data_IF_213659103838
#
_entry.id   IF_213659103838
#
_cell.length_a   1.000
_cell.length_b   1.000
_cell.length_c   1.000
_cell.angle_alpha   90.00
_cell.angle_beta   90.00
_cell.angle_gamma   90.00
#
_symmetry.space_group_name_H-M   'P 1'
#
loop_
_entity.id
_entity.type
_entity.pdbx_description
1 polymer ?
#
# COMPACT_ATOMS: atom_id res chain seq x y z
N UNK A 1 13.10 34.36 -44.09
CA UNK A 1 11.78 34.13 -43.45
C UNK A 1 11.26 32.37 -42.71
N UNK A 2 11.89 31.83 -42.75
CA UNK A 2 11.73 30.06 -42.92
C UNK A 2 12.57 29.39 -41.80
N UNK A 3 12.99 30.64 -40.46
CA UNK A 3 13.78 29.74 -39.57
C UNK A 3 12.96 30.24 -38.20
N UNK A 4 11.79 30.37 -38.15
CA UNK A 4 10.79 30.70 -36.75
C UNK A 4 9.57 30.06 -36.49
N UNK A 5 9.35 28.82 -37.34
CA UNK A 5 8.51 27.77 -36.78
C UNK A 5 8.45 26.62 -36.19
N UNK A 6 10.01 26.24 -36.24
CA UNK A 6 10.39 24.83 -35.85
C UNK A 6 10.49 24.81 -34.27
N UNK A 7 10.81 26.09 -33.50
CA UNK A 7 11.57 26.25 -31.91
C UNK A 7 9.75 26.41 -30.98
N UNK A 8 8.68 26.65 -31.51
CA UNK A 8 7.30 27.10 -30.87
C UNK A 8 6.38 25.99 -30.89
N UNK A 9 6.88 24.99 -31.92
CA UNK A 9 5.53 23.77 -32.05
C UNK A 9 5.99 22.52 -31.43
N UNK A 10 7.06 22.23 -31.37
CA UNK A 10 7.64 21.06 -31.44
C UNK A 10 7.58 20.77 -29.56
N UNK A 11 7.87 21.92 -28.50
CA UNK A 11 7.71 21.85 -27.11
C UNK A 11 6.31 21.36 -26.81
N UNK A 12 5.44 22.01 -27.44
CA UNK A 12 3.67 22.14 -27.06
C UNK A 12 3.21 21.18 -27.58
N UNK A 13 3.71 20.34 -28.65
CA UNK A 13 3.40 18.86 -28.94
C UNK A 13 3.56 17.90 -27.85
N UNK A 14 4.96 18.12 -27.63
CA UNK A 14 5.40 17.66 -26.23
C UNK A 14 4.25 17.57 -25.36
N UNK A 15 4.62 18.58 -24.84
CA UNK A 15 3.31 19.11 -23.72
C UNK A 15 2.48 18.18 -23.74
N UNK A 16 1.55 18.43 -24.80
CA UNK A 16 0.44 18.46 -24.96
C UNK A 16 0.43 16.31 -25.17
N UNK A 17 1.27 15.89 -25.67
CA UNK A 17 1.48 14.46 -25.40
C UNK A 17 1.45 13.92 -24.56
N UNK A 18 2.79 14.45 -23.48
CA UNK A 18 2.93 14.03 -22.35
C UNK A 18 1.79 14.48 -21.03
N UNK A 19 1.10 15.28 -21.31
CA UNK A 19 -0.54 16.01 -20.30
C UNK A 19 -1.48 14.33 -21.04
N UNK A 20 -1.76 14.57 -22.28
CA UNK A 20 -2.64 13.35 -22.53
C UNK A 20 -1.94 11.57 -22.28
N UNK A 21 -0.94 11.40 -22.23
CA UNK A 21 -0.61 10.26 -21.23
C UNK A 21 -0.65 9.87 -19.87
N UNK A 22 -0.19 11.43 -19.52
CA UNK A 22 -0.76 11.54 -17.93
C UNK A 22 -2.32 11.14 -17.49
N UNK A 23 -2.84 11.78 -18.22
CA UNK A 23 -4.29 11.73 -17.74
C UNK A 23 -5.16 10.77 -18.08
N UNK A 24 -4.56 9.90 -19.38
CA UNK A 24 -4.85 8.34 -19.73
C UNK A 24 -3.76 7.11 -18.88
N UNK A 25 -3.15 7.50 -18.45
CA UNK A 25 -2.53 6.61 -17.01
C UNK A 25 -3.50 6.68 -15.65
N UNK A 26 -3.82 8.16 -15.79
CA UNK A 26 -4.96 8.24 -14.69
C UNK A 26 -6.27 7.60 -14.37
N UNK A 27 -6.66 7.61 -15.65
CA UNK A 27 -7.80 6.80 -16.12
C UNK A 27 -7.73 5.46 -15.83
N UNK A 28 -6.94 5.01 -16.74
CA UNK A 28 -6.38 3.56 -16.38
C UNK A 28 -6.41 3.04 -15.15
N UNK A 29 -5.58 3.47 -14.29
CA UNK A 29 -5.89 2.94 -13.18
C UNK A 29 -7.31 2.82 -12.53
N UNK A 30 -7.65 3.97 -12.78
CA UNK A 30 -9.31 4.45 -11.90
C UNK A 30 -9.71 3.59 -12.18
N UNK A 31 -10.10 3.38 -13.55
CA UNK A 31 -11.01 1.75 -14.14
C UNK A 31 -10.48 0.45 -13.59
N UNK A 32 -9.26 0.33 -13.59
CA UNK A 32 -8.86 -0.92 -12.51
C UNK A 32 -9.78 -1.39 -11.05
N UNK A 33 -8.92 0.02 -10.76
CA UNK A 33 -9.23 0.03 -9.02
C UNK A 33 -10.59 -0.35 -9.07
N UNK A 34 -11.63 0.04 -9.72
CA UNK A 34 -13.35 0.07 -9.97
C UNK A 34 -13.55 -1.23 -10.47
N UNK A 35 -12.51 -1.39 -11.36
CA UNK A 35 -13.25 -2.97 -11.96
C UNK A 35 -13.06 -3.98 -10.60
N UNK A 36 -11.57 -4.05 -10.23
CA UNK A 36 -11.56 -4.78 -8.72
C UNK A 36 -12.41 -4.89 -7.81
N UNK A 37 -12.73 -3.74 -7.34
CA UNK A 37 -14.15 -3.24 -6.38
C UNK A 37 -15.39 -4.22 -6.89
N UNK A 38 -15.68 -3.85 -8.03
CA UNK A 38 -17.00 -4.41 -8.89
C UNK A 38 -16.71 -6.21 -8.82
N UNK A 39 -15.47 -7.04 -8.92
CA UNK A 39 -15.34 -7.97 -9.10
C UNK A 39 -15.03 -9.01 -7.71
N UNK A 40 -14.52 -7.93 -6.44
CA UNK A 40 -14.68 -8.71 -4.87
C UNK A 40 -16.58 -8.29 -4.81
N UNK A 41 -16.83 -7.31 -4.90
CA UNK A 41 -18.17 -7.30 -4.88
C UNK A 41 -19.39 -8.03 -5.22
N UNK A 42 -18.97 -8.54 -6.83
CA UNK A 42 -19.91 -9.83 -7.33
C UNK A 42 -19.48 -11.22 -6.61
N UNK A 43 -18.23 -11.05 -6.34
CA UNK A 43 -17.65 -12.12 -5.33
C UNK A 43 -18.49 -12.75 -4.44
N UNK A 44 -18.04 -11.70 -3.38
CA UNK A 44 -19.27 -11.45 -2.00
C UNK A 44 -21.07 -11.86 -2.21
N UNK A 45 -21.50 -11.59 -3.64
CA UNK A 45 -22.84 -11.42 -3.63
C UNK A 45 -23.05 -13.39 -4.21
N UNK A 46 -21.90 -13.65 -5.27
CA UNK A 46 -22.36 -14.77 -5.59
C UNK A 46 -22.23 -15.74 -4.16
N UNK A 47 -21.16 -15.62 -3.29
CA UNK A 47 -20.94 -16.67 -2.05
C UNK A 47 -21.68 -16.39 -1.44
N UNK A 48 -22.56 -15.15 -0.68
CA UNK A 48 -23.57 -14.74 0.05
C UNK A 48 -25.01 -15.82 -0.31
N UNK A 49 -25.27 -15.64 -2.00
CA UNK A 49 -26.54 -16.46 -2.63
C UNK A 49 -26.12 -18.01 -2.56
N UNK A 50 -24.78 -18.65 -2.29
CA UNK A 50 -24.74 -19.81 -2.47
C UNK A 50 -24.71 -20.37 -0.68
N UNK A 51 -24.16 -19.30 0.30
CA UNK A 51 -25.14 -19.95 1.09
C UNK A 51 -26.07 -19.68 1.66
N UNK A 52 -26.61 -18.66 1.13
CA UNK A 52 -28.76 -18.81 1.33
C UNK A 52 -29.21 -20.23 0.52
N UNK A 53 -28.79 -20.45 -0.69
CA UNK A 53 -28.86 -21.74 -0.91
C UNK A 53 -28.70 -23.09 -0.34
N UNK A 54 -27.69 -22.82 0.25
CA UNK A 54 -27.31 -24.17 0.91
C UNK A 54 -27.78 -24.54 2.36
N UNK A 55 -28.40 -23.18 2.87
CA UNK A 55 -29.39 -23.36 3.88
C UNK A 55 -30.91 -23.36 3.90
N UNK A 56 -31.18 -22.42 2.86
CA UNK A 56 -32.80 -23.72 2.28
C UNK A 56 -33.02 -25.08 1.42
N UNK A 57 -31.66 -25.16 1.09
CA UNK A 57 -31.21 -27.25 1.21
C UNK A 57 -31.43 -27.90 2.21
N UNK A 58 -30.63 -27.71 3.51
CA UNK A 58 -30.63 -28.41 4.05
C UNK A 58 -31.47 -27.96 5.23
N UNK A 59 -32.73 -26.75 5.15
CA UNK A 59 -33.98 -26.89 5.06
C UNK A 59 -35.15 -27.97 4.85
N UNK A 60 -35.10 -27.84 3.61
CA UNK A 60 -36.09 -28.73 2.83
C UNK A 60 -35.56 -30.00 3.39
N UNK A 61 -34.66 -30.62 3.04
CA UNK A 61 -34.28 -31.31 3.20
C UNK A 61 -34.62 -31.87 4.92
N UNK A 62 -34.04 -31.41 5.64
CA UNK A 62 -34.81 -31.52 6.97
C UNK A 62 -36.28 -31.67 7.03
N UNK A 63 -37.03 -31.00 6.31
CA UNK A 63 -38.54 -30.79 6.32
C UNK A 63 -38.75 -32.63 5.93
N UNK A 64 -38.34 -32.76 4.77
CA UNK A 64 -38.41 -34.24 3.91
C UNK A 64 -38.45 -35.14 5.19
N UNK A 65 -37.50 -35.64 5.84
CA UNK A 65 -36.78 -36.23 6.86
C UNK A 65 -38.01 -36.58 7.80
N UNK A 66 -38.28 -35.05 8.46
CA UNK A 66 -39.64 -35.23 9.30
C UNK A 66 -40.88 -35.41 8.86
N UNK A 67 -41.04 -35.53 7.48
CA UNK A 67 -42.54 -35.85 7.01
C UNK A 67 -42.17 -37.24 6.79
N UNK A 68 -41.43 -38.00 6.12
CA UNK A 68 -41.14 -39.73 6.01
C UNK A 68 -41.13 -40.29 7.21
N UNK A 69 -40.69 -39.18 8.70
CA UNK A 69 -40.80 -40.02 9.65
C UNK A 69 -42.42 -39.87 10.53
N UNK A 70 -43.11 -39.13 10.05
CA UNK A 70 -44.45 -38.99 10.18
C UNK A 70 -45.19 -40.29 9.64
N UNK A 71 -45.18 -40.14 8.41
CA UNK A 71 -45.80 -40.98 7.81
C UNK A 71 -45.40 -42.44 7.74
N UNK A 72 -43.79 -42.70 7.74
CA UNK A 72 -43.53 -44.57 8.77
C UNK A 72 -44.28 -44.52 9.92
N UNK A 73 -44.44 -43.59 10.83
CA UNK A 73 -44.85 -43.56 12.03
C UNK A 73 -46.63 -43.93 12.03
N UNK A 74 -47.13 -42.84 11.56
CA UNK A 74 -48.55 -43.13 11.14
C UNK A 74 -49.01 -44.78 10.96
N UNK A 75 -48.31 -45.04 9.84
CA UNK A 75 -48.24 -46.42 8.90
C UNK A 75 -48.35 -47.36 9.73
N UNK A 76 -47.47 -47.48 10.82
CA UNK A 76 -47.13 -48.57 11.67
C UNK A 76 -48.26 -48.41 13.19
N UNK A 77 -48.14 -47.11 13.77
CA UNK A 77 -49.08 -47.29 14.77
C UNK A 77 -50.84 -47.28 14.34
N UNK A 78 -51.03 -47.27 13.02
CA UNK A 78 -52.48 -47.47 12.66
C UNK A 78 -52.88 -48.74 12.36
N UNK A 79 -51.66 -49.50 11.66
CA UNK A 79 -51.72 -50.95 10.74
C UNK A 79 -51.52 -51.93 11.87
N UNK A 80 -51.22 -51.65 13.20
CA UNK A 80 -51.51 -52.49 14.15
C UNK A 80 -52.56 -52.59 14.98
N UNK A 81 -53.74 -51.94 14.92
CA UNK A 81 -55.28 -51.79 15.19
C UNK A 81 -56.74 -51.99 14.24
N UNK A 82 -55.69 -52.85 13.30
CA UNK A 82 -56.92 -53.63 12.61
C UNK A 82 -56.93 -55.27 12.96
N UNK A 83 -57.73 -54.71 13.42
CA UNK A 83 -58.87 -56.04 13.82
C UNK A 83 -59.03 -57.03 12.88
N UNK A 84 -58.74 -58.29 12.53
CA UNK A 84 -59.21 -58.95 11.83
C UNK A 84 -60.58 -59.39 12.08
N UNK A 85 -61.37 -58.78 11.32
CA UNK A 85 -62.98 -59.72 11.27
C UNK A 85 -64.48 -58.68 11.66
N UNK A 86 -64.26 -57.52 11.73
CA UNK A 86 -64.90 -56.23 11.66
C UNK A 86 -64.75 -55.33 9.85
N UNK A 87 -65.53 -56.10 9.48
CA UNK A 87 -65.05 -55.41 7.99
C UNK A 87 -66.06 -53.90 7.67
N UNK A 88 -67.03 -53.47 8.73
CA UNK A 88 -67.60 -52.28 8.43
C UNK A 88 -67.47 -51.18 9.40
N UNK A 89 -66.57 -50.91 10.59
CA UNK A 89 -66.60 -50.48 11.55
C UNK A 89 -65.02 -49.32 11.53
N UNK A 90 -64.30 -48.77 10.41
CA UNK A 90 -63.34 -48.37 11.04
C UNK A 90 -63.44 -47.32 11.82
N UNK A 91 -63.02 -47.77 13.15
CA UNK A 91 -62.49 -46.87 14.47
C UNK A 91 -61.25 -46.94 14.32
N UNK A 92 -61.04 -45.13 13.77
CA UNK A 92 -59.51 -45.17 13.65
C UNK A 92 -59.69 -44.91 15.26
N UNK A 93 -58.75 -45.53 16.17
CA UNK A 93 -58.42 -45.57 17.25
C UNK A 93 -56.94 -44.59 17.16
N UNK A 94 -56.84 -43.28 17.35
CA UNK A 94 -56.30 -42.58 17.35
C UNK A 94 -55.10 -42.44 18.70
N UNK A 95 -54.09 -43.16 18.82
CA UNK A 95 -53.20 -43.06 19.91
C UNK A 95 -52.27 -42.13 19.65
N UNK A 96 -51.85 -41.28 20.47
CA UNK A 96 -50.80 -40.92 20.27
C UNK A 96 -49.38 -40.52 21.22
N UNK A 97 -49.81 -42.04 22.17
CA UNK A 97 -48.56 -42.95 22.61
C UNK A 97 -48.21 -43.75 22.25
N UNK A 98 -48.83 -44.22 20.96
CA UNK A 98 -48.17 -45.33 20.13
C UNK A 98 -47.33 -44.56 18.94
N UNK A 99 -48.27 -43.60 18.78
CA UNK A 99 -47.67 -42.96 17.39
C UNK A 99 -45.84 -42.17 18.14
N UNK A 100 -45.96 -41.36 18.77
CA UNK A 100 -44.77 -41.30 19.56
C UNK A 100 -43.66 -42.50 19.55
N UNK A 101 -44.43 -43.66 20.05
CA UNK A 101 -43.48 -45.43 20.26
C UNK A 101 -42.48 -45.44 19.01
N UNK A 102 -43.10 -45.04 18.02
CA UNK A 102 -42.63 -45.21 16.42
C UNK A 102 -41.55 -43.74 16.08
N UNK A 103 -42.60 -42.73 16.14
CA UNK A 103 -42.25 -41.45 15.78
C UNK A 103 -40.65 -40.77 16.13
N UNK A 104 -40.48 -40.85 17.89
CA UNK A 104 -39.00 -40.74 18.20
C UNK A 104 -37.82 -41.58 17.56
N UNK A 105 -38.15 -42.84 17.40
CA UNK A 105 -37.24 -43.69 17.27
C UNK A 105 -36.66 -43.50 15.14
N UNK A 106 -38.00 -43.24 14.59
CA UNK A 106 -37.47 -42.89 13.32
C UNK A 106 -36.98 -41.70 13.05
N UNK A 107 -37.25 -40.16 13.87
CA UNK A 107 -36.63 -39.13 14.04
C UNK A 107 -34.96 -39.08 14.15
N UNK A 108 -35.16 -40.36 15.30
CA UNK A 108 -33.80 -40.34 15.88
C UNK A 108 -32.90 -41.09 14.74
N UNK A 109 -33.38 -42.10 13.61
CA UNK A 109 -32.81 -42.94 12.51
C UNK A 109 -32.39 -42.14 11.38
N UNK A 110 -33.15 -40.75 11.21
CA UNK A 110 -33.58 -40.25 10.23
C UNK A 110 -32.47 -39.09 10.51
N UNK A 111 -31.68 -38.24 11.66
CA UNK A 111 -30.86 -38.32 12.44
C UNK A 111 -31.88 -36.42 12.23
N UNK A 112 -32.98 -36.38 12.31
CA UNK A 112 -34.02 -35.35 12.85
C UNK A 112 -34.68 -35.38 14.41
N UNK A 113 -34.13 -35.58 15.39
CA UNK A 113 -34.70 -35.48 16.83
C UNK A 113 -34.60 -33.88 17.02
N UNK A 114 -35.72 -33.75 17.16
CA UNK A 114 -36.25 -32.28 18.04
C UNK A 114 -37.36 -32.67 19.05
N UNK A 115 -37.40 -31.84 20.03
CA UNK A 115 -39.01 -31.51 20.35
C UNK A 115 -39.79 -31.48 19.73
N UNK A 116 -40.65 -32.21 19.45
CA UNK A 116 -42.19 -31.91 18.86
C UNK A 116 -43.69 -32.09 19.60
N UNK A 117 -44.29 -31.03 19.24
CA UNK A 117 -45.77 -30.86 19.61
C UNK A 117 -46.47 -31.56 18.36
N UNK A 118 -47.40 -32.63 18.84
CA UNK A 118 -48.16 -33.19 18.02
C UNK A 118 -49.82 -32.90 18.60
N UNK A 119 -50.67 -32.89 17.52
CA UNK A 119 -51.93 -32.29 17.69
C UNK A 119 -52.77 -33.32 16.52
N UNK A 120 -53.82 -33.57 17.05
CA UNK A 120 -54.33 -34.43 15.82
C UNK A 120 -55.82 -33.38 15.63
N UNK A 121 -56.08 -33.49 14.62
CA UNK A 121 -57.42 -32.25 14.09
C UNK A 121 -58.56 -33.16 13.18
N UNK A 122 -59.88 -32.70 13.60
CA UNK A 122 -61.01 -33.30 12.95
C UNK A 122 -61.85 -32.11 12.17
N UNK A 123 -61.64 -32.57 11.20
CA UNK A 123 -62.12 -31.91 10.03
C UNK A 123 -63.93 -31.69 9.46
N UNK A 124 -64.45 -30.62 9.61
CA UNK A 124 -66.05 -30.35 9.87
C UNK A 124 -66.29 -29.53 8.62
N UNK A 125 -65.89 -29.60 7.54
CA UNK A 125 -66.13 -28.64 6.61
C UNK A 125 -65.23 -27.70 6.71
N UNK A 126 -65.21 -26.57 6.57
CA UNK A 126 -64.20 -25.30 7.51
C UNK A 126 -63.55 -25.13 8.23
N UNK A 127 -64.24 -25.94 9.76
CA UNK A 127 -64.00 -25.88 11.04
C UNK A 127 -62.97 -27.06 11.49
N UNK A 128 -61.64 -27.06 11.54
CA UNK A 128 -61.16 -27.90 12.32
C UNK A 128 -60.73 -27.69 13.66
N UNK A 129 -61.15 -28.84 14.95
CA UNK A 129 -60.86 -29.27 16.21
C UNK A 129 -59.68 -29.68 16.61
N UNK A 130 -58.95 -29.62 17.54
CA UNK A 130 -58.22 -30.08 18.09
C UNK A 130 -58.73 -31.30 18.91
N UNK A 131 -58.32 -32.41 18.93
CA UNK A 131 -59.73 -33.17 19.67
C UNK A 131 -58.02 -34.26 20.84
N UNK A 132 -56.68 -34.34 20.35
CA UNK A 132 -55.72 -34.85 20.77
C UNK A 132 -54.29 -33.68 20.71
N UNK A 133 -53.63 -33.68 22.01
CA UNK A 133 -52.05 -33.17 21.75
C UNK A 133 -51.48 -34.27 22.65
N UNK A 134 -49.33 -34.30 22.17
CA UNK A 134 -49.02 -35.02 22.90
C UNK A 134 -47.62 -34.20 22.33
N UNK A 135 -46.70 -33.45 23.46
CA UNK A 135 -45.71 -33.14 23.45
C UNK A 135 -45.77 -31.48 24.01
N UNK A 136 -44.87 -30.63 24.19
CA UNK A 136 -44.34 -29.18 24.81
C UNK A 136 -44.34 -28.54 23.57
N UNK A 137 -45.34 -27.31 23.15
CA UNK A 137 -45.32 -26.36 22.03
C UNK A 137 -44.28 -25.95 21.78
N UNK A 138 -43.16 -25.63 20.79
CA UNK A 138 -42.17 -25.21 20.45
C UNK A 138 -42.33 -23.66 21.00
N UNK A 139 -41.35 -23.22 21.95
CA UNK A 139 -41.14 -21.97 22.40
C UNK A 139 -40.97 -20.45 21.32
N UNK A 140 -40.64 -21.19 20.00
CA UNK A 140 -40.34 -20.29 19.07
C UNK A 140 -41.82 -19.50 18.40
N UNK A 141 -41.29 -18.35 17.71
CA UNK A 141 -42.68 -17.77 16.89
C UNK A 141 -42.92 -18.78 15.72
N UNK A 142 -41.67 -19.39 15.17
CA UNK A 142 -42.11 -20.14 13.85
C UNK A 142 -41.75 -21.45 14.15
N UNK A 143 -42.55 -22.27 14.30
CA UNK A 143 -42.11 -23.99 14.10
C UNK A 143 -42.44 -24.24 12.88
N UNK A 144 -41.71 -25.27 12.71
CA UNK A 144 -41.70 -25.94 11.26
C UNK A 144 -43.22 -26.91 11.22
N UNK A 145 -43.99 -26.43 10.94
CA UNK A 145 -45.58 -27.07 10.66
C UNK A 145 -45.70 -28.45 9.45
N UNK A 146 -45.73 -29.09 10.02
CA UNK A 146 -46.37 -30.34 8.57
C UNK A 146 -47.56 -31.06 9.22
N UNK A 147 -48.86 -30.94 7.96
CA UNK A 147 -50.02 -31.40 8.58
C UNK A 147 -50.39 -32.75 7.52
N UNK A 148 -50.13 -33.80 8.30
CA UNK A 148 -50.24 -35.11 7.21
C UNK A 148 -51.86 -35.99 7.63
N UNK A 149 -52.53 -36.06 6.34
CA UNK A 149 -53.62 -36.74 6.71
C UNK A 149 -53.88 -38.13 7.40
N UNK A 150 -54.63 -38.53 8.31
CA UNK A 150 -54.66 -39.67 8.70
C UNK A 150 -55.97 -40.47 8.02
N UNK A 151 -56.74 -40.25 7.65
CA UNK A 151 -57.43 -41.35 6.69
C UNK A 151 -57.68 -40.64 5.17
N UNK A 152 -57.84 -41.36 4.65
CA UNK A 152 -58.07 -41.58 2.77
C UNK A 152 -58.88 -40.59 3.11
N UNK A 153 -60.22 -40.05 4.04
CA UNK A 153 -61.20 -39.18 3.39
C UNK A 153 -60.81 -38.01 3.85
N UNK A 154 -59.64 -37.58 4.63
CA UNK A 154 -59.29 -36.09 4.94
C UNK A 154 -60.17 -35.78 6.24
N UNK A 155 -60.81 -36.63 6.96
CA UNK A 155 -61.55 -36.22 7.99
C UNK A 155 -60.61 -35.79 8.97
N UNK A 156 -59.51 -36.76 9.57
CA UNK A 156 -58.45 -36.58 10.36
C UNK A 156 -57.76 -36.28 9.91
N UNK A 157 -56.82 -35.14 10.33
CA UNK A 157 -55.20 -34.80 9.66
C UNK A 157 -54.52 -34.70 11.41
N UNK A 158 -52.89 -34.69 11.41
CA UNK A 158 -51.95 -34.78 12.16
C UNK A 158 -51.05 -33.91 12.00
N UNK A 159 -51.17 -32.56 13.08
CA UNK A 159 -50.49 -31.43 12.54
C UNK A 159 -49.23 -31.85 13.55
N UNK A 160 -47.94 -32.02 12.95
CA UNK A 160 -46.41 -31.42 13.91
C UNK A 160 -45.93 -30.59 13.70
N UNK A 161 -45.76 -30.55 14.99
CA UNK A 161 -44.62 -28.93 15.19
C UNK A 161 -43.59 -29.06 15.50
N UNK A 162 -42.77 -28.74 15.46
CA UNK A 162 -40.83 -29.08 15.46
C UNK A 162 -40.07 -27.78 15.51
N UNK A 163 -39.29 -27.66 16.21
CA UNK A 163 -37.97 -26.60 16.43
C UNK A 163 -37.32 -26.63 15.38
N UNK A 164 -37.08 -25.79 14.55
CA UNK A 164 -36.26 -25.66 13.63
C UNK A 164 -34.47 -26.01 14.31
N UNK A 165 -33.37 -26.82 13.94
CA UNK A 165 -32.39 -26.92 14.43
C UNK A 165 -31.65 -26.01 14.37
N UNK A 166 -31.70 -24.57 14.29
CA UNK A 166 -30.93 -23.65 13.51
C UNK A 166 -29.22 -23.51 13.98
N UNK A 167 -29.23 -23.94 15.19
CA UNK A 167 -27.75 -24.27 15.74
C UNK A 167 -26.98 -25.72 15.28
N UNK A 168 -27.67 -26.69 14.93
CA UNK A 168 -27.09 -27.81 13.78
C UNK A 168 -26.95 -27.19 13.30
N UNK A 169 -27.45 -26.65 12.36
CA UNK A 169 -27.36 -25.99 10.88
C UNK A 169 -26.27 -25.39 10.78
N UNK A 170 -25.93 -24.23 12.00
CA UNK A 170 -24.81 -23.31 11.93
C UNK A 170 -24.00 -23.94 12.09
N UNK A 171 -23.82 -24.99 13.05
CA UNK A 171 -22.67 -25.97 13.28
C UNK A 171 -22.30 -27.02 12.00
N UNK A 172 -23.12 -27.40 11.20
CA UNK A 172 -22.47 -27.93 10.12
C UNK A 172 -22.05 -27.07 9.35
N UNK A 173 -22.22 -25.63 8.98
CA UNK A 173 -22.20 -25.13 7.66
C UNK A 173 -20.93 -24.45 8.28
N UNK A 174 -20.62 -23.81 9.66
CA UNK A 174 -19.66 -22.75 9.79
C UNK A 174 -18.62 -23.21 9.11
N UNK A 175 -17.82 -24.02 8.97
CA UNK A 175 -16.41 -24.88 8.44
C UNK A 175 -16.51 -23.50 7.08
N UNK A 176 -17.98 -23.20 6.15
CA UNK A 176 -18.16 -23.26 5.00
C UNK A 176 -18.10 -22.03 4.77
N UNK A 177 -18.97 -21.28 6.18
CA UNK A 177 -18.75 -19.58 5.91
C UNK A 177 -17.58 -19.17 6.45
N UNK A 178 -16.68 -20.12 7.25
CA UNK A 178 -15.51 -19.70 7.31
C UNK A 178 -14.50 -19.50 6.62
N UNK A 179 -14.67 -20.94 5.96
CA UNK A 179 -13.87 -20.95 4.81
C UNK A 179 -14.16 -20.00 3.12
N UNK A 180 -15.30 -19.16 3.16
CA UNK A 180 -15.71 -18.74 2.22
C UNK A 180 -15.29 -17.22 2.53
N UNK A 181 -15.13 -16.10 4.31
CA UNK A 181 -14.98 -14.88 4.46
C UNK A 181 -13.22 -15.21 4.38
N UNK A 182 -12.72 -16.34 4.76
CA UNK A 182 -10.92 -16.53 4.25
C UNK A 182 -10.82 -15.95 3.28
N UNK A 183 -11.40 -16.73 2.09
CA UNK A 183 -11.47 -16.58 0.22
C UNK A 183 -11.16 -15.20 0.19
N UNK A 184 -12.65 -14.53 0.67
CA UNK A 184 -12.62 -12.92 0.23
C UNK A 184 -11.53 -12.24 1.07
N UNK A 185 -11.32 -12.60 2.24
CA UNK A 185 -9.96 -11.39 2.62
C UNK A 185 -8.66 -11.76 1.97
N UNK A 186 -8.46 -12.99 1.81
CA UNK A 186 -7.50 -12.99 1.31
C UNK A 186 -7.18 -12.74 -0.48
N UNK A 187 -8.36 -12.45 -1.10
CA UNK A 187 -8.32 -11.94 -2.33
C UNK A 187 -8.16 -10.51 -2.22
N UNK A 188 -8.67 -9.86 -1.19
CA UNK A 188 -9.50 -8.44 -0.94
C UNK A 188 -7.69 -8.39 -0.45
N UNK A 189 -7.06 -8.55 0.62
CA UNK A 189 -5.52 -8.58 0.78
C UNK A 189 -4.34 -8.33 -0.23
N UNK A 190 -4.72 -9.56 -1.43
CA UNK A 190 -4.07 -9.76 -2.69
C UNK A 190 -4.27 -8.71 -4.03
N UNK A 191 -5.45 -8.35 -3.51
CA UNK A 191 -5.97 -7.15 -4.46
C UNK A 191 -5.26 -5.62 -4.12
N UNK A 192 -5.53 -5.16 -2.48
CA UNK A 192 -4.81 -4.16 -2.18
C UNK A 192 -3.38 -4.60 -2.38
N UNK A 193 -2.63 -5.74 -2.08
CA UNK A 193 -1.05 -5.53 -2.17
C UNK A 193 -0.90 -5.09 -3.49
N UNK A 194 -1.37 -5.42 -4.84
CA UNK A 194 -1.21 -5.42 -5.85
C UNK A 194 -0.94 -4.05 -6.33
N UNK A 195 -2.83 -3.10 -5.84
CA UNK A 195 -2.62 -1.84 -6.09
C UNK A 195 -1.81 -1.00 -5.85
N UNK A 196 -1.36 -1.02 -4.23
CA UNK A 196 -0.39 -0.33 -3.36
C UNK A 196 1.22 -0.42 -4.36
N UNK A 197 1.53 -1.95 -4.70
CA UNK A 197 2.83 -1.94 -5.81
C UNK A 197 2.70 -1.10 -7.20
N UNK A 198 1.61 -1.02 -8.24
CA UNK A 198 1.55 -0.56 -9.04
C UNK A 198 1.14 1.37 -8.51
N UNK A 199 0.73 1.60 -7.51
CA UNK A 199 1.21 2.90 -7.29
C UNK A 199 2.11 3.28 -7.38
N UNK A 200 3.19 2.30 -6.67
CA UNK A 200 4.64 2.45 -5.90
C UNK A 200 5.81 2.54 -7.35
N UNK A 201 5.17 1.71 -8.20
CA UNK A 201 6.07 1.14 -9.44
C UNK A 201 5.70 2.62 -10.37
N UNK A 202 4.73 3.41 -10.27
CA UNK A 202 4.26 4.69 -11.29
C UNK A 202 4.92 5.26 -10.61
N UNK A 203 4.72 5.62 -9.49
CA UNK A 203 5.81 7.02 -8.72
C UNK A 203 7.14 6.81 -9.05
N UNK A 204 7.69 5.86 -8.88
CA UNK A 204 9.13 5.32 -9.13
C UNK A 204 9.75 5.93 -11.08
N UNK A 205 8.54 5.29 -11.66
CA UNK A 205 8.30 5.75 -13.24
C UNK A 205 8.25 7.28 -13.32
N UNK A 206 7.47 7.81 -13.10
CA UNK A 206 7.49 8.90 -12.97
C UNK A 206 9.00 9.92 -12.42
N UNK A 207 8.93 9.34 -11.19
CA UNK A 207 10.58 10.18 -10.92
C UNK A 207 11.48 10.37 -11.70
N UNK A 208 11.75 8.81 -12.51
CA UNK A 208 12.73 8.08 -13.61
C UNK A 208 12.54 9.00 -14.98
N UNK A 209 11.72 9.34 -15.19
CA UNK A 209 11.66 10.33 -16.47
C UNK A 209 12.11 11.91 -15.90
N UNK A 210 11.23 12.56 -15.20
CA UNK A 210 11.54 13.86 -14.19
C UNK A 210 13.46 13.74 -14.55
N UNK A 211 14.10 12.90 -13.70
CA UNK A 211 15.16 12.67 -13.34
C UNK A 211 16.52 12.90 -14.77
N UNK A 212 15.53 11.73 -15.80
CA UNK A 212 16.27 11.78 -17.45
C UNK A 212 15.97 13.03 -17.52
N UNK A 213 14.74 14.02 -17.57
CA UNK A 213 14.68 15.27 -18.23
C UNK A 213 15.40 16.40 -17.28
N UNK A 214 15.56 16.52 -16.43
CA UNK A 214 16.49 17.37 -15.50
C UNK A 214 17.72 17.30 -15.56
N UNK A 215 18.55 16.12 -15.85
CA UNK A 215 20.12 15.89 -15.93
C UNK A 215 20.40 15.96 -17.57
N UNK A 216 19.17 16.08 -18.40
CA UNK A 216 19.56 16.14 -20.06
C UNK A 216 19.60 18.13 -20.07
N UNK A 217 19.03 18.90 -19.09
CA UNK A 217 18.71 20.04 -19.20
C UNK A 217 20.12 20.46 -18.72
N UNK A 218 20.50 20.22 -17.12
CA UNK A 218 21.29 20.38 -16.07
C UNK A 218 22.82 20.57 -16.79
N UNK A 219 23.17 18.74 -17.87
CA UNK A 219 23.99 18.77 -18.68
C UNK A 219 24.52 19.85 -19.39
N UNK A 220 23.32 20.12 -20.23
CA UNK A 220 23.41 21.20 -21.56
C UNK A 220 23.67 23.02 -20.63
N UNK A 221 23.40 22.91 -20.01
CA UNK A 221 23.72 24.25 -19.72
C UNK A 221 25.52 24.74 -18.81
N UNK A 222 26.13 23.70 -18.52
CA UNK A 222 27.56 23.46 -18.27
C UNK A 222 28.13 23.16 -19.55
N UNK A 223 27.73 22.78 -20.34
CA UNK A 223 28.43 22.32 -21.66
C UNK A 223 28.07 23.44 -22.38
N UNK A 224 27.06 24.26 -22.68
CA UNK A 224 27.17 25.35 -23.15
C UNK A 224 28.07 26.63 -22.60
N UNK A 225 27.69 26.65 -21.82
CA UNK A 225 28.79 27.99 -20.88
C UNK A 225 30.44 27.09 -21.24
N UNK A 226 31.21 26.17 -20.94
CA UNK A 226 32.52 25.73 -21.52
C UNK A 226 32.55 26.03 -23.00
N UNK A 227 31.45 25.62 -24.09
CA UNK A 227 31.69 26.19 -24.89
C UNK A 227 31.95 27.86 -25.53
N UNK A 228 30.57 28.53 -25.16
CA UNK A 228 30.60 29.88 -24.94
C UNK A 228 31.86 30.54 -24.32
N UNK A 229 32.61 29.75 -23.68
CA UNK A 229 34.07 30.21 -22.74
C UNK A 229 35.25 29.77 -23.91
N UNK A 230 35.49 28.86 -24.43
CA UNK A 230 35.96 28.36 -25.53
C UNK A 230 35.93 29.26 -27.08
N UNK A 231 34.57 29.09 -27.40
CA UNK A 231 34.27 30.12 -28.96
C UNK A 231 35.29 31.64 -28.42
N UNK A 232 34.87 32.01 -26.42
CA UNK A 232 35.39 33.56 -27.20
C UNK A 232 36.92 33.54 -27.00
N UNK A 233 37.73 32.25 -26.36
CA UNK A 233 39.13 31.94 -26.30
C UNK A 233 39.42 32.10 -27.48
N UNK A 234 38.81 30.99 -28.36
CA UNK A 234 39.63 31.35 -29.86
C UNK A 234 39.17 32.61 -30.69
N UNK A 235 38.17 33.06 -30.52
CA UNK A 235 37.90 34.48 -31.63
C UNK A 235 38.56 35.52 -30.81
N UNK A 236 38.68 36.10 -30.04
CA UNK A 236 39.34 36.77 -29.55
C UNK A 236 41.33 36.70 -29.36
N UNK A 237 41.60 37.08 -30.58
CA UNK A 237 43.33 36.97 -30.53
C UNK A 237 43.62 37.35 -29.36
N UNK A 238 45.10 36.53 -29.51
CA UNK A 238 45.36 36.07 -28.53
C UNK A 238 46.95 36.77 -27.95
N UNK A 239 46.82 38.18 -27.65
CA UNK A 239 47.03 39.38 -28.33
C UNK A 239 46.84 40.42 -26.99
N UNK A 240 45.80 40.24 -26.54
CA UNK A 240 44.44 40.86 -25.82
C UNK A 240 44.41 40.46 -24.52
N UNK A 241 44.89 40.62 -23.40
CA UNK A 241 44.58 40.75 -21.90
C UNK A 241 44.47 39.24 -21.53
N UNK A 242 45.88 38.83 -20.85
CA UNK A 242 46.18 37.55 -20.40
C UNK A 242 45.21 37.38 -19.26
N UNK A 243 44.78 38.26 -18.53
CA UNK A 243 43.96 38.29 -17.10
C UNK A 243 42.95 37.07 -17.79
N UNK A 244 42.27 38.00 -19.25
CA UNK A 244 40.85 37.84 -19.83
C UNK A 244 40.66 36.02 -20.10
N UNK A 245 41.72 35.79 -20.91
CA UNK A 245 42.30 34.47 -20.68
C UNK A 245 42.19 33.57 -19.93
N UNK A 246 43.12 33.95 -19.02
CA UNK A 246 42.65 33.14 -17.55
C UNK A 246 41.74 32.75 -17.12
N UNK A 247 40.77 34.01 -17.21
CA UNK A 247 39.98 34.11 -16.14
C UNK A 247 38.50 33.14 -17.46
N UNK A 248 38.76 32.73 -18.81
CA UNK A 248 37.97 32.00 -19.84
C UNK A 248 38.12 30.73 -19.34
N UNK A 249 39.41 30.43 -19.33
CA UNK A 249 40.26 29.09 -18.69
C UNK A 249 39.57 28.29 -17.24
N UNK A 250 39.54 29.16 -16.28
CA UNK A 250 39.19 29.02 -15.67
C UNK A 250 37.79 28.58 -15.55
N UNK A 251 37.04 29.62 -16.23
CA UNK A 251 35.62 29.45 -16.48
C UNK A 251 35.17 27.91 -17.01
N UNK A 252 36.16 27.47 -17.69
CA UNK A 252 36.31 26.17 -18.87
C UNK A 252 36.57 24.90 -17.48
N UNK A 253 37.04 25.09 -17.42
CA UNK A 253 38.04 24.28 -15.82
C UNK A 253 36.98 23.80 -14.77
N UNK A 254 35.86 25.20 -14.58
CA UNK A 254 35.11 25.03 -13.45
C UNK A 254 33.68 24.14 -14.07
N UNK A 255 33.04 24.43 -15.04
CA UNK A 255 32.42 23.59 -15.91
C UNK A 255 32.36 22.14 -16.27
N UNK A 256 33.89 22.11 -16.58
CA UNK A 256 34.65 20.51 -16.53
C UNK A 256 34.43 19.87 -15.42
N UNK A 257 35.11 20.29 -14.41
CA UNK A 257 34.89 20.18 -13.00
C UNK A 257 33.18 19.45 -12.66
N UNK A 258 32.30 20.51 -12.53
CA UNK A 258 30.91 20.46 -11.99
C UNK A 258 30.46 19.52 -13.39
N UNK A 259 30.58 19.17 -14.69
CA UNK A 259 30.43 17.96 -14.84
C UNK A 259 30.76 16.79 -14.68
N UNK A 260 32.17 16.99 -14.47
CA UNK A 260 32.69 15.50 -13.68
C UNK A 260 31.94 14.88 -12.07
N UNK A 261 31.49 15.92 -11.37
CA UNK A 261 31.14 15.63 -10.50
C UNK A 261 29.59 15.05 -10.71
N UNK A 262 28.72 15.96 -11.92
CA UNK A 262 27.55 15.32 -11.84
C UNK A 262 27.77 13.79 -12.56
N UNK A 263 28.69 13.62 -13.61
CA UNK A 263 28.83 12.38 -14.08
C UNK A 263 28.79 10.97 -12.91
N UNK A 264 29.43 12.01 -11.99
CA UNK A 264 30.05 10.50 -10.83
C UNK A 264 28.48 10.26 -9.87
N UNK A 265 27.57 11.13 -9.61
CA UNK A 265 26.52 11.33 -9.14
C UNK A 265 25.84 10.50 -9.76
N UNK A 266 25.16 10.65 -11.39
CA UNK A 266 24.54 9.61 -11.93
C UNK A 266 25.21 8.26 -12.29
N UNK A 267 26.69 8.16 -12.11
CA UNK A 267 26.65 6.48 -11.97
C UNK A 267 27.08 6.09 -10.40
N UNK A 268 26.81 6.66 -9.77
CA UNK A 268 26.85 6.35 -8.21
C UNK A 268 25.20 5.52 -8.09
N UNK A 269 24.34 5.99 -9.13
CA UNK A 269 22.89 5.48 -9.27
C UNK A 269 22.10 4.53 -10.14
N UNK A 270 23.08 4.24 -10.97
CA UNK A 270 22.90 3.93 -12.45
C UNK A 270 23.22 1.99 -11.76
N UNK A 271 24.38 1.87 -11.09
CA UNK A 271 25.13 0.87 -10.84
C UNK A 271 24.72 0.03 -9.38
N UNK A 272 23.56 -0.49 -9.44
CA UNK A 272 23.29 -1.55 -8.14
C UNK A 272 24.06 -2.48 -8.11
N UNK A 273 25.11 -1.82 -6.90
CA UNK A 273 26.01 -3.10 -6.61
C UNK A 273 27.97 -2.76 -7.18
N UNK A 274 28.12 -1.29 -7.45
CA UNK A 274 28.84 -1.09 -7.67
C UNK A 274 30.08 -0.80 -6.90
N UNK A 275 31.11 -2.13 -6.58
CA UNK A 275 32.28 -1.39 -5.32
C UNK A 275 32.38 -0.16 -6.04
N UNK A 276 32.28 0.88 -4.76
CA UNK A 276 33.04 2.31 -4.85
C UNK A 276 34.93 1.97 -4.75
N UNK A 277 35.45 2.22 -5.65
CA UNK A 277 36.69 2.51 -5.56
C UNK A 277 36.94 3.46 -3.95
N UNK A 278 37.36 2.77 -2.83
CA UNK A 278 37.32 3.38 -1.69
C UNK A 278 38.96 3.27 -1.41
N UNK A 279 39.34 4.61 -1.51
CA UNK A 279 40.87 4.50 -1.60
C UNK A 279 40.85 5.86 0.04
N UNK A 280 41.03 5.04 1.07
CA UNK A 280 41.21 6.03 2.19
C UNK A 280 42.60 6.00 2.68
N UNK A 281 42.21 7.67 2.95
CA UNK A 281 43.72 9.21 3.42
C UNK A 281 42.97 9.39 4.72
N UNK A 282 44.34 10.07 5.59
CA UNK A 282 43.67 10.50 6.51
C UNK A 282 43.04 12.26 6.16
N UNK A 283 41.63 12.21 6.31
CA UNK A 283 41.06 13.63 5.91
C UNK A 283 40.69 14.31 7.08
N UNK A 284 41.77 15.78 6.91
CA UNK A 284 41.40 16.80 8.48
C UNK A 284 39.61 17.66 7.95
N UNK A 285 39.24 17.65 8.79
CA UNK A 285 37.55 17.65 8.31
C UNK A 285 37.90 19.14 8.44
N UNK A 286 38.80 20.05 9.34
CA UNK A 286 38.49 21.68 9.33
C UNK A 286 38.82 22.40 8.38
N UNK A 287 40.18 21.44 7.23
CA UNK A 287 40.60 21.97 6.25
C UNK A 287 39.50 21.74 4.39
N UNK A 288 39.10 20.56 4.69
CA UNK A 288 37.69 19.97 4.03
C UNK A 288 36.54 21.51 3.66
N UNK A 289 36.34 21.49 5.22
CA UNK A 289 35.10 22.32 5.35
C UNK A 289 35.60 23.65 5.35
N UNK A 290 36.64 24.25 5.70
CA UNK A 290 37.56 25.39 5.30
C UNK A 290 37.32 25.84 3.67
N UNK A 291 37.45 24.89 2.56
CA UNK A 291 37.56 24.83 1.08
C UNK A 291 36.76 25.02 0.54
N UNK A 292 35.51 24.32 1.28
CA UNK A 292 34.00 23.76 0.43
C UNK A 292 33.25 25.43 0.85
N UNK A 293 33.49 26.03 2.27
CA UNK A 293 32.55 27.36 2.85
C UNK A 293 33.34 28.58 1.93
N UNK A 294 34.66 28.45 1.71
CA UNK A 294 35.02 29.92 0.44
C UNK A 294 34.65 29.79 -0.95
N UNK A 295 34.42 28.02 -1.42
CA UNK A 295 33.90 28.30 -2.43
C UNK A 295 32.62 28.33 -2.62
N UNK A 296 31.46 28.40 -1.63
CA UNK A 296 30.01 28.15 -1.52
C UNK A 296 29.60 29.75 -1.70
N UNK A 297 28.42 29.88 -2.48
CA UNK A 297 27.75 30.59 -2.89
C UNK A 297 28.27 31.08 -4.36
N UNK A 298 29.57 31.41 -4.84
CA UNK A 298 29.50 31.74 -5.81
C UNK A 298 28.82 31.96 -7.14
N UNK A 299 28.53 30.80 -7.39
CA UNK A 299 27.40 30.28 -8.25
C UNK A 299 25.70 30.47 -7.89
N UNK A 300 25.38 30.44 -6.82
CA UNK A 300 24.23 31.33 -6.46
C UNK A 300 24.08 32.99 -6.08
N UNK A 301 24.57 33.88 -6.51
CA UNK A 301 24.97 35.35 -6.32
C UNK A 301 24.55 35.54 -5.16
N UNK A 302 24.34 34.30 -4.00
CA UNK A 302 23.83 34.25 -2.55
C UNK A 302 25.77 34.77 -1.65
N UNK A 303 25.17 35.51 -0.92
CA UNK A 303 26.81 35.58 0.42
C UNK A 303 26.11 35.28 1.71
N UNK A 304 26.77 33.69 1.53
CA UNK A 304 26.55 32.94 2.96
C UNK A 304 27.43 33.27 4.00
N UNK A 305 27.00 33.60 5.02
CA UNK A 305 27.65 33.69 6.12
C UNK A 305 28.06 31.89 7.25
N UNK A 306 29.31 31.50 7.10
CA UNK A 306 29.10 30.44 7.58
C UNK A 306 29.94 30.28 9.07
N UNK A 307 28.85 29.50 10.12
CA UNK A 307 29.34 29.50 11.66
C UNK A 307 30.01 28.27 12.03
N UNK A 308 31.61 28.06 11.80
CA UNK A 308 31.97 26.97 12.16
C UNK A 308 32.35 26.31 13.51
N UNK A 309 31.93 25.73 13.67
CA UNK A 309 32.46 25.03 15.14
C UNK A 309 33.30 23.54 15.25
N UNK A 310 34.44 23.46 14.06
CA UNK A 310 35.47 23.20 14.05
C UNK A 310 36.81 22.71 15.35
N UNK A 311 37.52 21.77 15.61
CA UNK A 311 38.83 21.42 15.92
C UNK A 311 39.35 21.44 14.87
N UNK A 312 40.70 22.01 14.90
CA UNK A 312 41.71 22.07 13.41
C UNK A 312 42.20 20.40 13.96
N UNK A 313 42.26 19.82 14.93
CA UNK A 313 42.83 18.37 14.76
C UNK A 313 42.03 17.04 15.05
N UNK A 314 40.60 17.41 14.43
CA UNK A 314 39.58 16.09 13.52
C UNK A 314 39.79 15.99 12.49
N UNK A 315 40.27 14.68 13.15
CA UNK A 315 40.66 13.82 11.19
C UNK A 315 39.55 12.48 11.44
N UNK A 316 39.28 11.73 10.69
CA UNK A 316 39.24 11.26 10.15
C UNK A 316 39.75 9.66 9.35
N UNK A 317 39.87 8.63 8.82
CA UNK A 317 40.20 7.53 8.06
C UNK A 317 38.96 7.27 6.70
N UNK A 318 39.15 8.23 5.90
CA UNK A 318 38.24 8.34 5.11
C UNK A 318 38.72 8.76 3.44
N UNK A 319 37.76 8.21 2.34
CA UNK A 319 37.98 8.75 0.92
C UNK A 319 37.92 10.16 0.84
N UNK A 320 39.03 11.17 1.10
CA UNK A 320 38.68 12.21 0.64
C UNK A 320 38.07 13.09 -0.51
N UNK A 321 38.19 12.06 -1.50
CA UNK A 321 36.72 12.63 -2.99
C UNK A 321 35.80 12.69 -1.89
N UNK A 322 35.15 11.32 -1.86
CA UNK A 322 33.26 11.06 -1.49
C UNK A 322 33.48 12.03 -0.15
N UNK A 323 34.33 11.90 0.83
CA UNK A 323 33.88 13.14 2.40
C UNK A 323 33.87 14.59 1.50
N UNK A 324 34.42 14.81 0.67
CA UNK A 324 34.06 16.26 0.45
C UNK A 324 33.04 16.55 -0.83
N UNK A 325 32.72 15.65 -1.70
CA UNK A 325 31.38 15.67 -2.48
C UNK A 325 30.33 15.86 -1.46
N UNK A 326 30.08 14.66 -0.42
CA UNK A 326 28.83 14.45 0.38
C UNK A 326 28.70 15.76 1.21
N UNK A 327 30.01 16.39 1.82
CA UNK A 327 29.61 17.49 2.58
C UNK A 327 29.58 18.80 1.55
N UNK A 328 29.71 18.87 0.49
CA UNK A 328 29.96 19.83 -0.97
C UNK A 328 27.93 19.91 -0.73
N UNK A 329 27.65 18.79 -1.16
CA UNK A 329 26.37 18.04 -1.42
C UNK A 329 24.95 19.01 -0.60
N UNK A 330 25.73 18.48 1.23
CA UNK A 330 24.99 19.41 2.09
C UNK A 330 24.90 20.33 2.38
N UNK A 331 26.35 21.34 2.42
CA UNK A 331 26.70 22.66 2.31
C UNK A 331 25.58 23.29 1.37
N UNK A 332 26.02 22.97 0.09
CA UNK A 332 25.03 23.76 -0.79
C UNK A 332 23.71 23.59 -1.43
N UNK A 333 23.07 22.22 -0.31
CA UNK A 333 21.81 22.45 0.42
C UNK A 333 21.17 22.96 1.19
N UNK A 334 21.96 23.55 2.12
CA UNK A 334 21.56 24.22 3.20
C UNK A 334 22.04 25.77 2.67
N UNK A 335 22.86 26.38 1.65
CA UNK A 335 23.01 27.48 1.27
C UNK A 335 21.59 27.94 -0.08
N UNK A 336 21.72 26.37 -0.69
CA UNK A 336 20.06 26.61 -2.06
C UNK A 336 19.06 27.21 -0.76
N UNK A 337 18.35 26.23 -0.19
CA UNK A 337 17.48 26.58 0.83
C UNK A 337 17.68 27.22 2.22
N UNK A 338 17.99 27.98 2.23
CA UNK A 338 18.55 29.01 3.35
C UNK A 338 17.60 30.47 2.93
N UNK A 339 16.98 30.84 3.90
CA UNK A 339 16.14 32.17 3.84
C UNK A 339 17.33 33.43 3.69
N UNK A 340 18.28 33.32 5.19
CA UNK A 340 19.02 34.55 5.26
C UNK A 340 20.44 34.37 4.89
N UNK A 341 20.91 32.72 4.23
CA UNK A 341 22.02 32.66 3.82
C UNK A 341 23.34 32.40 5.57
N UNK A 342 22.52 32.12 6.61
CA UNK A 342 22.77 31.52 7.84
C UNK A 342 23.29 30.25 7.42
N UNK A 343 24.72 29.53 7.84
CA UNK A 343 24.65 28.27 7.98
C UNK A 343 25.59 27.98 9.03
N UNK A 344 25.31 27.35 10.05
CA UNK A 344 26.24 26.80 11.22
C UNK A 344 26.97 25.22 10.61
N UNK A 345 28.06 24.80 11.27
CA UNK A 345 28.41 23.77 11.05
C UNK A 345 29.34 23.42 12.08
N UNK A 346 28.83 22.66 13.18
CA UNK A 346 29.61 22.22 14.38
C UNK A 346 30.34 20.43 14.17
N UNK A 347 31.15 20.44 14.67
CA UNK A 347 32.10 18.98 14.43
C UNK A 347 31.94 18.66 15.94
N UNK A 348 32.36 17.41 16.23
CA UNK A 348 32.02 16.69 17.63
C UNK A 348 32.76 15.59 17.60
N UNK A 349 33.64 15.26 18.13
CA UNK A 349 34.15 14.02 18.35
C UNK A 349 33.23 13.04 19.55
N UNK A 350 32.82 11.93 19.68
CA UNK A 350 32.48 11.41 20.98
C UNK A 350 32.13 9.54 20.81
N UNK A 351 33.15 9.57 21.25
CA UNK A 351 32.91 7.59 21.81
C UNK A 351 33.55 7.21 20.62
N UNK A 352 34.95 7.73 19.94
CA UNK A 352 35.26 7.05 18.67
C UNK A 352 34.58 7.26 17.12
N UNK A 353 33.34 8.48 17.14
CA UNK A 353 32.66 8.32 16.34
C UNK A 353 33.02 9.83 15.94
N UNK A 354 32.87 10.28 14.65
CA UNK A 354 33.33 11.97 14.72
C UNK A 354 31.20 12.43 13.92
N UNK A 355 30.80 13.52 14.61
CA UNK A 355 29.45 13.80 14.28
C UNK A 355 29.79 15.18 13.71
N UNK A 356 28.79 15.48 12.32
CA UNK A 356 28.86 16.82 11.69
C UNK A 356 27.34 17.00 11.63
N UNK A 357 27.71 18.25 12.00
CA UNK A 357 25.95 18.85 11.98
C UNK A 357 25.41 19.92 10.79
N UNK A 358 25.07 20.57 10.36
CA UNK A 358 25.09 21.33 8.89
C UNK A 358 23.93 21.58 9.37
N UNK A 359 23.16 22.57 9.88
CA UNK A 359 22.43 23.72 10.04
C UNK A 359 21.71 24.85 9.47
N UNK A 360 20.82 25.03 8.76
CA UNK A 360 20.40 26.15 8.28
C UNK A 360 18.87 26.52 8.53
N UNK A 361 18.73 27.77 8.55
CA UNK A 361 17.19 28.71 9.06
C UNK A 361 16.65 28.62 7.51
N UNK A 362 16.29 28.04 6.61
CA UNK A 362 15.60 27.72 5.41
C UNK A 362 14.36 27.88 5.71
N UNK A 363 13.33 27.31 4.45
CA UNK A 363 12.30 26.80 4.28
C UNK A 363 11.48 25.79 5.18
N UNK A 364 12.38 24.91 5.73
CA UNK A 364 12.17 23.16 6.18
C UNK A 364 11.60 22.86 5.10
N UNK A 365 11.69 21.60 6.10
CA UNK A 365 10.76 20.41 5.15
C UNK A 365 9.67 20.02 5.88
N UNK A 366 8.63 19.30 5.67
CA UNK A 366 7.10 19.01 6.12
C UNK A 366 7.30 17.72 6.21
N UNK A 367 7.01 16.78 7.83
CA UNK A 367 7.12 15.57 8.46
C UNK A 367 6.96 14.37 7.25
N UNK A 368 6.26 14.66 6.46
CA UNK A 368 5.78 13.82 5.55
C UNK A 368 6.76 13.67 4.35
N UNK A 369 7.54 14.28 4.29
CA UNK A 369 8.65 14.21 3.45
C UNK A 369 9.66 13.44 4.06
N UNK A 370 10.41 14.16 4.96
CA UNK A 370 11.52 13.49 6.09
C UNK A 370 11.90 12.07 5.33
N UNK A 371 10.90 11.10 5.41
CA UNK A 371 11.63 9.70 5.49
C UNK A 371 12.10 9.49 3.97
N UNK A 372 11.44 10.33 2.73
CA UNK A 372 11.81 10.54 1.56
C UNK A 372 13.16 10.72 0.95
N UNK A 373 13.57 11.81 1.37
CA UNK A 373 14.54 13.18 1.14
C UNK A 373 15.96 12.13 0.89
N UNK A 374 16.50 11.31 1.29
CA UNK A 374 17.63 10.42 1.34
C UNK A 374 16.91 8.84 -0.03
N UNK A 375 15.73 9.07 -0.63
CA UNK A 375 15.47 8.14 -1.68
C UNK A 375 16.02 8.40 -3.22
N UNK A 376 15.81 7.84 -3.95
CA UNK A 376 16.72 7.92 -5.23
C UNK A 376 15.77 9.13 -6.31
N UNK A 377 15.75 10.09 -6.84
CA UNK A 377 14.75 11.27 -7.74
C UNK A 377 13.93 12.01 -6.60
N UNK A 378 14.03 11.43 -5.46
CA UNK A 378 13.55 12.17 -4.61
C UNK A 378 13.33 13.51 -4.74
N UNK A 379 12.12 14.93 -4.77
CA UNK A 379 12.01 15.90 -4.41
C UNK A 379 11.05 16.42 -3.73
N UNK A 380 10.88 16.78 -2.65
CA UNK A 380 10.23 17.78 -2.02
C UNK A 380 8.65 18.71 -3.10
N UNK A 381 7.60 18.02 -3.63
CA UNK A 381 7.24 19.11 -4.12
C UNK A 381 6.90 20.52 -4.13
N UNK A 382 7.51 21.38 -4.09
CA UNK A 382 7.07 22.96 -4.13
C UNK A 382 5.95 23.55 -4.60
N UNK A 383 5.26 22.40 -5.35
CA UNK A 383 3.91 23.24 -6.28
C UNK A 383 4.84 23.95 -7.40
N UNK A 384 4.70 24.76 -8.52
CA UNK A 384 4.72 25.35 -9.81
C UNK A 384 6.15 26.28 -9.50
N UNK A 385 6.48 26.17 -8.65
CA UNK A 385 8.01 26.86 -8.32
C UNK A 385 9.08 26.41 -8.42
N UNK A 386 9.77 25.75 -9.45
CA UNK A 386 10.77 24.99 -10.04
C UNK A 386 11.75 26.14 -9.83
N UNK A 387 11.80 27.27 -8.69
CA UNK A 387 13.23 27.89 -9.00
C UNK A 387 14.24 27.14 -8.32
N UNK A 388 14.24 26.39 -7.98
CA UNK A 388 15.96 26.19 -7.16
C UNK A 388 16.03 24.30 -7.85
N UNK A 389 17.28 24.59 -8.55
CA UNK A 389 17.88 23.78 -9.46
C UNK A 389 18.58 22.40 -8.81
N UNK A 390 18.29 20.96 -9.40
CA UNK A 390 18.81 19.79 -8.25
C UNK A 390 18.36 18.44 -8.83
N UNK A 391 19.11 17.21 -8.75
CA UNK A 391 18.63 16.27 -9.87
C UNK A 391 17.64 15.23 -8.64
N UNK A 392 17.59 15.32 -7.25
CA UNK A 392 17.01 14.76 -6.46
C UNK A 392 18.15 13.27 -5.93
N UNK A 393 19.45 13.57 -6.46
CA UNK A 393 20.60 12.34 -5.98
C UNK A 393 21.31 12.48 -5.37
N UNK A 394 21.70 13.80 -4.77
CA UNK A 394 22.98 14.70 -3.59
C UNK A 394 22.67 14.25 -2.51
N UNK A 395 21.20 13.91 -2.03
CA UNK A 395 21.12 13.71 -0.37
C UNK A 395 21.50 11.84 -1.12
N UNK A 396 20.56 11.17 -1.84
CA UNK A 396 20.67 9.90 -1.87
C UNK A 396 22.48 9.27 -2.36
N UNK A 397 23.32 10.01 -2.80
CA UNK A 397 24.91 10.02 -3.48
C UNK A 397 25.79 9.93 -1.27
N UNK A 398 25.19 11.71 -0.62
CA UNK A 398 25.46 11.69 0.37
C UNK A 398 25.26 10.48 1.62
N UNK A 399 24.00 9.75 1.40
CA UNK A 399 23.62 8.74 1.87
C UNK A 399 24.71 7.66 1.85
N UNK A 400 24.65 6.75 0.77
CA UNK A 400 25.48 5.79 0.02
C UNK A 400 26.98 6.07 0.70
N UNK A 401 27.55 7.09 0.71
CA UNK A 401 28.85 7.88 1.04
C UNK A 401 29.25 7.41 2.25
N UNK A 402 28.13 7.83 3.36
CA UNK A 402 28.32 7.75 4.28
C UNK A 402 27.81 6.46 5.21
N UNK A 403 27.42 5.91 4.57
CA UNK A 403 27.45 3.97 4.63
C UNK A 403 28.73 3.12 4.31
N UNK A 404 28.81 3.94 2.60
CA UNK A 404 30.57 3.45 2.55
C UNK A 404 31.40 3.14 3.49
N UNK A 405 31.32 4.66 4.06
CA UNK A 405 32.33 4.44 5.42
C UNK A 405 31.80 4.29 6.63
N UNK A 406 31.12 3.28 6.95
CA UNK A 406 30.52 3.08 7.70
C UNK A 406 29.53 3.33 8.77
N UNK A 407 29.28 4.43 8.19
CA UNK A 407 29.02 5.90 9.07
C UNK A 407 26.82 6.10 8.65
N UNK A 408 26.59 7.19 9.29
CA UNK A 408 24.74 7.44 8.88
C UNK A 408 24.60 8.33 9.01
N UNK A 409 23.77 9.05 7.92
CA UNK A 409 23.35 10.53 7.65
C UNK A 409 21.55 10.34 8.52
N UNK A 410 21.17 11.27 8.85
CA UNK A 410 19.65 11.64 9.21
C UNK A 410 19.76 13.64 8.90
N UNK A 411 18.41 13.29 8.95
CA UNK A 411 17.90 15.06 8.76
C UNK A 411 16.50 15.41 9.52
N UNK A 412 16.84 16.51 9.97
CA UNK A 412 15.63 16.80 11.29
C UNK A 412 14.89 18.56 10.84
N UNK A 413 13.77 18.41 10.33
CA UNK A 413 13.78 19.54 9.96
C UNK A 413 12.18 20.21 10.24
N UNK A 414 11.86 21.42 10.28
CA UNK A 414 10.56 22.00 10.66
C UNK A 414 10.21 23.29 9.78
N UNK A 415 8.74 23.37 8.99
CA UNK A 415 8.64 24.61 7.77
C UNK A 415 8.50 25.47 8.65
N UNK A 416 9.45 26.29 8.08
CA UNK A 416 10.15 27.72 8.46
C UNK A 416 10.43 28.19 9.42
N UNK A 417 11.29 26.81 9.81
CA UNK A 417 12.69 26.95 11.15
C UNK A 417 14.00 26.41 10.52
N UNK A 418 14.40 25.87 9.25
CA UNK A 418 15.25 24.98 8.63
C UNK A 418 15.23 23.66 9.13
N UNK A 419 16.70 23.16 8.00
CA UNK A 419 17.07 21.92 8.35
C UNK A 419 18.16 21.89 9.10
N UNK A 420 18.30 20.66 9.40
CA UNK A 420 19.68 19.97 10.30
C UNK A 420 19.82 18.68 9.83
N UNK A 421 20.83 18.64 9.23
CA UNK A 421 21.43 17.25 8.96
C UNK A 421 22.45 16.91 9.53
N UNK A 422 22.43 15.33 10.17
CA UNK A 422 23.62 15.11 10.80
C UNK A 422 24.49 13.78 10.46
N UNK A 423 25.20 14.20 10.41
CA UNK A 423 26.51 13.15 9.83
C UNK A 423 27.45 12.00 10.62
N UNK A 424 27.38 10.72 10.65
CA UNK A 424 27.75 10.26 11.86
C UNK A 424 28.82 9.05 11.18
N UNK A 425 30.12 9.59 11.53
CA UNK A 425 31.47 8.63 10.42
C UNK A 425 31.85 8.10 11.72
N UNK A 426 32.45 6.90 11.88
CA UNK A 426 33.64 6.16 12.84
C UNK A 426 35.14 6.91 12.63
N UNK A 427 35.76 7.20 13.46
CA UNK A 427 37.02 7.19 13.30
C UNK A 427 38.21 6.88 12.59
N UNK A 428 37.90 5.60 12.82
CA UNK A 428 39.14 4.91 12.44
C UNK A 428 40.46 5.08 12.77
N UNK A 429 40.67 4.65 13.57
CA UNK A 429 42.11 5.05 13.89
C UNK A 429 42.90 3.45 13.48
N UNK A 430 43.10 3.46 12.45
CA UNK A 430 44.39 2.38 12.49
C UNK A 430 45.30 2.40 11.34
#
# INVERSE_FOLDING_TARGET
>A
MLTNVNSVMIPELFATFASNQIEMSRKFFRNISILAVISLLTLAVVQSVWVYRMYNDSVTDFKRRVESAIYKSIYKAFRMDAIPGLADATYININLDDFSLFFEPNLIELDAYQPYYAEVLVHHGEDSRVIMTKGERPALNDPMTTVVPIDDDGQYSMLVSIEMPFKVFLSRMWGLIVSSIAIVLLLAGVLLYLVRTMFRQKTLEEMRRDFTHNITHELKTPISVAVAATDALRNFSADADVKRRSRYLEIVESQLTQLSTMVEHILSVSVEGREYKYNPSVVYLQDVISQLTQGAGMNSGKKPVFNIDCAEDIKIMADEFHIKNLLATVIDNAVKYSADTIVDIRVSEESGNVTIEIEDNGCGIAKEHLSHVFEKFYRVPTGDIHTVRGYGLGLYYAKQVAELHKGTISMNSRVGKGTTVTIKLPRNEQ
#
